data_IF_152399951520
#
_entry.id   IF_152399951520
#
_cell.length_a   1.000
_cell.length_b   1.000
_cell.length_c   1.000
_cell.angle_alpha   90.00
_cell.angle_beta   90.00
_cell.angle_gamma   90.00
#
_symmetry.space_group_name_H-M   'P 1'
#
loop_
_entity.id
_entity.type
_entity.pdbx_description
1 polymer ?
#
# COMPACT_ATOMS: atom_id res chain seq x y z
N UNK A 1 35.63 39.80 9.01
CA UNK A 1 34.70 39.75 8.74
C UNK A 1 34.68 38.53 8.45
N UNK A 2 34.24 37.39 8.83
CA UNK A 2 34.08 35.69 8.61
C UNK A 2 32.67 36.10 7.59
N UNK A 3 32.61 35.31 6.35
CA UNK A 3 31.63 35.53 5.66
C UNK A 3 31.19 34.40 5.81
N UNK A 4 29.91 33.73 6.87
CA UNK A 4 29.32 32.29 7.09
C UNK A 4 28.60 32.08 5.10
N UNK A 5 29.20 31.13 4.87
CA UNK A 5 28.43 30.80 3.71
C UNK A 5 27.60 29.61 3.83
N UNK A 6 26.18 29.83 3.86
CA UNK A 6 25.22 29.01 4.08
C UNK A 6 25.32 27.81 2.71
N UNK A 7 25.60 26.75 3.29
CA UNK A 7 25.26 25.54 1.99
C UNK A 7 23.61 25.68 1.83
N UNK A 8 23.71 25.77 0.78
CA UNK A 8 21.90 25.56 0.68
C UNK A 8 22.21 24.18 0.28
N UNK A 9 21.23 23.27 0.84
CA UNK A 9 20.86 21.73 0.92
C UNK A 9 20.20 21.35 -0.14
N UNK A 10 20.99 20.98 -1.67
CA UNK A 10 20.64 20.26 -2.33
C UNK A 10 18.99 19.52 -2.23
N UNK A 11 17.97 20.42 -2.88
CA UNK A 11 16.46 19.48 -2.71
C UNK A 11 16.60 18.18 -3.78
N UNK A 12 16.38 17.20 -2.60
CA UNK A 12 16.81 15.70 -3.79
C UNK A 12 15.60 15.53 -4.89
N UNK A 13 16.00 15.35 -5.74
CA UNK A 13 14.48 15.32 -7.45
C UNK A 13 13.39 14.20 -6.81
N UNK A 14 12.62 14.45 -6.57
CA UNK A 14 11.21 13.94 -6.33
C UNK A 14 11.26 12.68 -7.23
N UNK A 15 11.65 11.49 -7.82
CA UNK A 15 11.59 10.44 -8.19
C UNK A 15 9.86 10.34 -9.07
N UNK A 16 9.72 10.72 -10.52
CA UNK A 16 8.37 10.53 -10.54
C UNK A 16 7.58 9.67 -10.47
N UNK A 17 6.28 9.51 -10.09
CA UNK A 17 5.44 8.80 -9.66
C UNK A 17 4.75 7.76 -10.97
N UNK A 18 4.86 6.61 -11.08
CA UNK A 18 4.46 5.72 -12.32
C UNK A 18 2.92 5.37 -11.83
N UNK A 19 2.22 5.96 -12.65
CA UNK A 19 0.52 5.05 -12.41
C UNK A 19 0.04 4.00 -13.23
N UNK A 20 1.14 4.23 -14.24
CA UNK A 20 0.76 3.24 -15.64
C UNK A 20 0.85 2.06 -14.68
N UNK A 21 0.05 0.70 -14.89
CA UNK A 21 0.20 -1.03 -14.56
C UNK A 21 1.58 -1.42 -14.83
N UNK A 22 2.10 -1.84 -14.37
CA UNK A 22 2.99 -2.86 -14.98
C UNK A 22 2.59 -4.26 -15.29
N UNK A 23 2.88 -5.16 -15.41
CA UNK A 23 2.69 -6.39 -15.75
C UNK A 23 2.89 -7.34 -14.37
N UNK A 24 4.26 -7.08 -13.40
CA UNK A 24 4.16 -7.39 -11.91
C UNK A 24 2.93 -7.23 -11.50
N UNK A 25 2.38 -6.14 -11.36
CA UNK A 25 0.93 -5.59 -10.66
C UNK A 25 -0.05 -6.03 -10.85
N UNK A 26 -0.02 -6.17 -12.11
CA UNK A 26 -1.53 -7.19 -12.21
C UNK A 26 -1.77 -8.17 -11.68
N UNK A 27 0.01 -9.46 -12.12
CA UNK A 27 -0.07 -10.72 -11.86
C UNK A 27 -0.45 -10.83 -9.71
N UNK A 28 0.19 -9.61 -9.09
CA UNK A 28 0.18 -9.61 -7.77
C UNK A 28 -0.83 -9.50 -7.08
N UNK A 29 -1.82 -8.34 -7.92
CA UNK A 29 -2.79 -7.73 -7.55
C UNK A 29 -3.83 -9.26 -7.56
N UNK A 30 -3.69 -10.10 -9.03
CA UNK A 30 -4.49 -11.22 -9.45
C UNK A 30 -4.13 -11.94 -7.73
N UNK A 31 -2.96 -12.32 -7.46
CA UNK A 31 -2.58 -13.14 -6.46
C UNK A 31 -3.55 -13.17 -5.10
N UNK A 32 -3.25 -11.88 -4.95
CA UNK A 32 -3.68 -11.12 -3.60
C UNK A 32 -5.36 -11.30 -3.29
N UNK A 33 -6.01 -10.95 -4.81
CA UNK A 33 -7.57 -11.11 -5.05
C UNK A 33 -7.56 -12.64 -5.60
N UNK A 34 -7.01 -13.46 -6.04
CA UNK A 34 -7.38 -15.15 -5.80
C UNK A 34 -7.45 -15.29 -3.96
N UNK A 35 -6.75 -15.16 -3.08
CA UNK A 35 -6.20 -15.73 -2.07
C UNK A 35 -7.05 -15.11 -1.13
N UNK A 36 -7.70 -13.59 -1.60
CA UNK A 36 -8.90 -12.79 -0.79
C UNK A 36 -10.14 -13.62 -0.83
N UNK A 37 -10.14 -14.21 -2.00
CA UNK A 37 -11.87 -14.82 -2.84
C UNK A 37 -12.23 -15.95 -1.99
N UNK A 38 -10.79 -17.18 -1.42
CA UNK A 38 -10.60 -18.26 -0.74
C UNK A 38 -11.64 -17.68 0.40
N UNK A 39 -10.57 -16.33 1.14
CA UNK A 39 -11.30 -16.72 2.24
C UNK A 39 -12.48 -15.72 2.39
N UNK A 40 -13.01 -15.02 1.21
CA UNK A 40 -14.37 -14.72 1.31
C UNK A 40 -15.78 -15.30 1.02
N UNK A 41 -14.95 -16.43 0.37
CA UNK A 41 -15.83 -17.80 0.34
C UNK A 41 -15.71 -18.21 1.97
N UNK A 42 -14.89 -18.80 2.21
CA UNK A 42 -14.70 -19.40 3.87
C UNK A 42 -15.58 -18.43 4.74
N UNK A 43 -15.44 -16.82 4.58
CA UNK A 43 -16.20 -16.21 5.61
C UNK A 43 -17.69 -16.17 5.58
N UNK A 44 -18.53 -16.39 4.10
CA UNK A 44 -19.50 -16.66 3.42
C UNK A 44 -19.89 -18.15 4.36
N UNK A 45 -19.53 -19.09 4.69
CA UNK A 45 -19.94 -20.29 5.33
C UNK A 45 -19.85 -19.66 7.34
N UNK A 46 -18.81 -18.70 7.35
CA UNK A 46 -19.07 -18.13 8.76
C UNK A 46 -20.42 -17.09 9.50
N UNK A 47 -20.93 -16.48 7.89
CA UNK A 47 -21.94 -15.47 8.49
C UNK A 47 -23.35 -16.00 9.08
N UNK A 48 -23.70 -16.79 8.29
CA UNK A 48 -25.52 -17.21 8.96
C UNK A 48 -25.13 -17.31 11.09
N UNK A 49 -23.64 -18.38 11.11
CA UNK A 49 -24.07 -18.88 12.71
C UNK A 49 -23.40 -17.44 13.01
N UNK A 50 -22.75 -16.56 13.01
CA UNK A 50 -21.48 -15.39 13.31
C UNK A 50 -23.21 -14.34 13.16
N UNK A 51 -23.92 -14.21 11.91
CA UNK A 51 -25.22 -13.06 12.51
C UNK A 51 -26.28 -13.78 13.25
N UNK A 52 -26.26 -14.91 13.30
CA UNK A 52 -27.34 -15.66 15.00
C UNK A 52 -26.62 -14.79 16.06
N UNK A 53 -25.20 -15.03 16.36
CA UNK A 53 -24.90 -14.30 17.43
C UNK A 53 -24.88 -13.37 17.63
N UNK A 54 -25.33 -12.45 16.80
CA UNK A 54 -25.43 -10.82 17.21
C UNK A 54 -26.79 -10.27 16.59
N UNK A 55 -27.49 -11.27 16.55
CA UNK A 55 -28.78 -11.21 16.65
C UNK A 55 -29.66 -10.23 17.82
N UNK A 56 -28.93 -10.41 19.09
CA UNK A 56 -29.50 -9.74 20.28
C UNK A 56 -29.47 -8.06 20.16
N UNK A 57 -28.44 -7.81 18.95
CA UNK A 57 -28.82 -6.09 18.65
C UNK A 57 -29.37 -6.10 16.70
N UNK A 58 -30.42 -5.67 16.67
CA UNK A 58 -30.58 -5.69 15.09
C UNK A 58 -29.73 -4.59 14.65
N UNK A 59 -29.01 -5.01 13.54
CA UNK A 59 -28.13 -4.40 12.25
C UNK A 59 -26.66 -4.13 13.12
N UNK A 60 -26.32 -5.32 14.22
CA UNK A 60 -25.02 -5.44 14.78
C UNK A 60 -24.29 -6.33 13.84
N UNK A 61 -25.29 -7.27 13.10
CA UNK A 61 -24.21 -8.19 11.81
C UNK A 61 -23.42 -7.52 10.51
N UNK A 62 -23.98 -6.15 11.02
CA UNK A 62 -23.06 -5.85 9.79
C UNK A 62 -21.36 -5.62 10.17
N UNK A 63 -21.12 -5.51 11.46
CA UNK A 63 -19.82 -6.22 12.20
C UNK A 63 -19.15 -7.10 11.26
N UNK A 64 -19.55 -7.95 10.60
CA UNK A 64 -19.54 -8.97 9.80
C UNK A 64 -18.59 -8.81 8.30
N UNK A 65 -19.49 -6.99 7.53
CA UNK A 65 -19.38 -7.09 6.32
C UNK A 65 -17.60 -7.04 6.39
N UNK A 66 -17.13 -6.39 7.15
CA UNK A 66 -15.79 -6.25 6.42
C UNK A 66 -14.82 -7.53 6.31
N UNK A 67 -15.14 -8.58 6.32
CA UNK A 67 -14.52 -9.59 6.03
C UNK A 67 -14.35 -9.79 4.25
N UNK A 68 -15.48 -9.29 3.71
CA UNK A 68 -15.23 -9.38 2.14
C UNK A 68 -14.57 -7.56 1.46
N UNK A 69 -14.48 -6.62 2.40
CA UNK A 69 -13.61 -5.34 1.91
C UNK A 69 -12.36 -5.21 2.48
N UNK A 70 -11.45 -6.11 2.50
CA UNK A 70 -9.79 -5.89 2.91
C UNK A 70 -9.25 -6.83 1.20
N UNK A 71 -10.03 -7.09 0.80
CA UNK A 71 -9.38 -7.47 -0.48
C UNK A 71 -8.80 -6.25 -1.65
N UNK A 72 -9.51 -5.14 -1.54
CA UNK A 72 -9.33 -3.75 -2.03
C UNK A 72 -8.75 -2.76 -1.73
N UNK A 73 -8.74 -2.75 -0.28
CA UNK A 73 -7.90 -2.03 0.82
C UNK A 73 -6.68 -2.59 0.58
N UNK A 74 -5.99 -4.00 0.52
CA UNK A 74 -4.97 -4.51 0.63
C UNK A 74 -4.26 -4.49 -0.66
N UNK A 75 -5.15 -4.67 -2.16
CA UNK A 75 -4.56 -4.08 -3.57
C UNK A 75 -4.11 -3.06 -3.27
N UNK A 76 -4.75 -1.92 -2.88
CA UNK A 76 -4.68 -0.26 -3.09
C UNK A 76 -3.72 -0.21 -2.59
N UNK A 77 -3.54 0.06 -1.23
CA UNK A 77 -1.90 -0.09 -0.60
C UNK A 77 -0.85 -0.75 -1.20
N UNK A 78 -0.53 -1.60 -1.50
CA UNK A 78 0.41 -2.59 -1.78
C UNK A 78 0.53 -1.89 -3.46
N UNK A 79 -0.16 -2.00 -4.33
CA UNK A 79 0.23 -1.82 -5.89
C UNK A 79 -0.08 -0.35 -6.06
N UNK A 80 -1.01 0.37 -5.21
CA UNK A 80 -0.21 2.30 -5.07
C UNK A 80 -0.59 3.10 -6.95
N UNK A 81 -1.62 2.34 -7.37
CA UNK A 81 -2.27 2.71 -8.77
C UNK A 81 -3.59 3.03 -9.06
N UNK A 82 -4.19 3.63 -9.27
CA UNK A 82 -5.79 3.86 -9.77
C UNK A 82 -6.28 2.07 -10.41
N UNK A 83 -7.40 2.06 -9.83
CA UNK A 83 -8.33 1.05 -9.49
C UNK A 83 -7.66 -0.63 -9.28
N UNK A 84 -6.62 -0.38 -8.27
CA UNK A 84 -5.85 -1.37 -7.62
C UNK A 84 -6.97 -1.85 -6.80
N UNK A 85 -7.45 -0.94 -6.22
CA UNK A 85 -8.40 -1.53 -5.08
C UNK A 85 -9.70 -2.46 -5.86
N UNK A 86 -9.92 -1.69 -6.83
CA UNK A 86 -11.37 -2.09 -8.01
C UNK A 86 -11.07 -3.50 -7.96
N UNK A 87 -10.20 -3.22 -8.93
CA UNK A 87 -9.29 -4.92 -9.21
C UNK A 87 -9.13 -6.19 -8.40
N UNK A 88 -8.63 -5.88 -7.35
CA UNK A 88 -8.65 -7.37 -6.57
C UNK A 88 -9.57 -7.39 -5.70
N UNK A 89 -10.23 -6.82 -5.29
CA UNK A 89 -12.02 -6.68 -4.92
C UNK A 89 -12.63 -7.59 -5.81
N UNK A 90 -12.82 -7.00 -7.12
CA UNK A 90 -13.57 -8.05 -8.53
C UNK A 90 -12.53 -9.14 -8.40
N UNK A 91 -11.83 -9.22 -8.65
CA UNK A 91 -10.93 -10.65 -8.73
C UNK A 91 -11.22 -11.62 -6.96
N UNK A 92 -11.63 -11.17 -6.32
CA UNK A 92 -11.73 -11.33 -5.04
C UNK A 92 -13.14 -12.31 -5.14
N UNK A 93 -14.19 -11.52 -5.60
CA UNK A 93 -15.60 -11.55 -5.77
C UNK A 93 -15.75 -12.58 -6.51
N UNK A 94 -15.28 -12.72 -7.92
CA UNK A 94 -15.17 -13.51 -9.02
C UNK A 94 -14.54 -14.60 -8.20
N UNK A 95 -13.66 -15.08 -8.08
CA UNK A 95 -13.47 -16.24 -6.80
C UNK A 95 -14.46 -17.24 -6.01
N UNK A 96 -14.98 -16.02 -5.40
CA UNK A 96 -15.30 -16.34 -4.33
C UNK A 96 -16.97 -17.00 -5.17
N UNK A 97 -17.62 -16.54 -6.26
CA UNK A 97 -18.59 -16.85 -6.26
C UNK A 97 -18.26 -18.17 -7.52
N UNK A 98 -17.24 -18.11 -8.25
CA UNK A 98 -17.01 -19.26 -8.87
C UNK A 98 -16.82 -20.86 -7.65
N UNK A 99 -16.42 -20.51 -6.50
CA UNK A 99 -16.13 -22.04 -5.65
C UNK A 99 -17.40 -22.05 -5.01
N UNK A 100 -18.77 -20.90 -5.06
CA UNK A 100 -20.01 -21.42 -4.85
C UNK A 100 -20.48 -20.93 -3.51
N UNK A 101 -20.75 -19.84 -3.38
CA UNK A 101 -20.74 -18.84 -2.65
C UNK A 101 -22.30 -18.94 -2.41
N UNK A 102 -23.32 -18.69 -1.35
CA UNK A 102 -24.39 -18.54 -0.98
C UNK A 102 -25.32 -17.33 -2.05
N UNK A 103 -24.57 -16.21 -2.16
CA UNK A 103 -25.02 -15.39 -2.70
C UNK A 103 -24.93 -15.28 -4.19
N UNK A 104 -24.19 -16.14 -4.97
CA UNK A 104 -24.28 -16.31 -6.18
C UNK A 104 -23.63 -15.59 -6.97
N UNK A 105 -24.43 -15.00 -8.11
CA UNK A 105 -23.86 -13.78 -8.78
C UNK A 105 -23.83 -12.58 -8.61
N UNK A 106 -24.56 -11.89 -7.26
CA UNK A 106 -24.54 -10.61 -6.53
C UNK A 106 -23.58 -10.31 -6.24
N UNK A 107 -22.52 -11.63 -5.35
CA UNK A 107 -21.62 -11.33 -4.70
C UNK A 107 -20.27 -10.59 -5.90
N UNK A 108 -20.23 -10.57 -7.32
CA UNK A 108 -19.51 -9.92 -7.79
C UNK A 108 -19.98 -8.34 -8.14
N UNK A 109 -21.55 -8.08 -8.21
CA UNK A 109 -22.01 -6.64 -8.24
C UNK A 109 -21.58 -5.85 -6.80
N UNK A 110 -21.26 -6.78 -5.63
CA UNK A 110 -21.04 -6.12 -4.79
C UNK A 110 -20.03 -5.52 -4.58
N UNK A 111 -18.43 -6.77 -4.67
CA UNK A 111 -17.26 -6.45 -4.86
C UNK A 111 -16.98 -5.70 -5.71
N UNK A 112 -17.52 -5.44 -6.83
CA UNK A 112 -17.16 -3.77 -7.81
C UNK A 112 -17.57 -2.50 -6.91
N UNK A 113 -18.92 -3.01 -6.33
CA UNK A 113 -19.15 -1.49 -5.98
C UNK A 113 -18.42 -1.18 -4.40
N UNK A 114 -18.20 -2.54 -3.98
CA UNK A 114 -17.51 -2.39 -2.85
C UNK A 114 -15.56 -1.92 -2.89
N UNK A 115 -15.73 -2.10 -3.62
CA UNK A 115 -14.10 -1.94 -4.42
C UNK A 115 -13.98 -0.66 -4.98
N UNK A 116 -15.38 0.18 -5.35
CA UNK A 116 -15.35 1.65 -5.51
C UNK A 116 -15.42 2.33 -4.13
N UNK A 117 -16.26 1.81 -3.52
CA UNK A 117 -15.77 2.62 -2.39
C UNK A 117 -14.70 2.98 -1.71
N UNK A 118 -14.06 2.10 -1.88
CA UNK A 118 -12.47 1.97 -1.29
C UNK A 118 -11.72 2.94 -2.28
N UNK A 119 -11.66 2.54 -3.80
CA UNK A 119 -11.00 3.73 -4.50
C UNK A 119 -11.04 4.96 -4.40
N UNK A 120 -12.70 5.31 -3.75
CA UNK A 120 -13.12 6.51 -4.65
C UNK A 120 -12.10 7.43 -2.90
N UNK A 121 -11.70 6.64 -1.95
CA UNK A 121 -10.83 7.41 -1.01
C UNK A 121 -9.94 7.49 -1.30
N UNK A 122 -9.31 5.88 -1.86
CA UNK A 122 -7.50 6.27 -2.52
C UNK A 122 -7.52 7.68 -3.55
N UNK A 123 -8.18 7.73 -4.61
CA UNK A 123 -8.93 8.70 -5.24
C UNK A 123 -8.66 10.29 -5.00
N UNK A 124 -9.56 10.28 -3.81
CA UNK A 124 -9.62 11.49 -3.18
C UNK A 124 -8.54 12.16 -2.79
N UNK A 125 -7.07 11.04 -2.19
CA UNK A 125 -5.88 11.31 -1.95
C UNK A 125 -5.03 11.20 -3.14
N UNK A 126 -5.25 11.25 -3.90
CA UNK A 126 -4.82 11.39 -5.15
C UNK A 126 -3.23 9.99 -5.17
N UNK A 127 -3.63 9.20 -4.72
CA UNK A 127 -2.87 7.73 -4.69
C UNK A 127 -1.92 8.48 -4.22
N UNK A 128 -1.67 9.73 -3.09
CA UNK A 128 -0.51 10.49 -2.88
C UNK A 128 -0.28 9.90 -1.34
N UNK A 129 -1.26 9.44 -0.58
CA UNK A 129 -0.84 9.50 0.72
C UNK A 129 -1.51 7.72 1.25
N UNK A 130 -0.36 6.76 1.67
CA UNK A 130 -0.29 5.61 1.55
C UNK A 130 -0.80 5.48 3.78
N UNK A 131 -0.65 6.42 4.44
CA UNK A 131 -0.38 6.41 5.74
C UNK A 131 -1.58 5.96 6.31
N UNK A 132 -1.76 5.23 7.47
CA UNK A 132 -2.64 4.41 8.79
C UNK A 132 -4.15 5.11 8.35
N UNK A 133 -3.98 6.47 8.51
CA UNK A 133 -5.60 7.22 8.44
C UNK A 133 -6.62 6.98 7.28
N UNK A 134 -5.56 7.25 5.71
CA UNK A 134 -6.28 6.94 4.74
C UNK A 134 -6.69 5.38 4.12
N UNK A 135 -5.24 4.37 5.21
CA UNK A 135 -5.97 3.23 5.09
C UNK A 135 -7.80 2.75 5.71
N UNK A 136 -7.53 3.55 6.76
CA UNK A 136 -8.74 3.10 7.84
C UNK A 136 -9.88 4.00 7.04
N UNK A 137 -9.81 5.14 6.30
CA UNK A 137 -10.43 5.61 5.54
C UNK A 137 -11.21 5.34 4.21
N UNK A 138 -10.43 4.36 3.22
CA UNK A 138 -10.42 3.68 2.52
C UNK A 138 -11.52 2.49 2.83
N UNK A 139 -11.21 2.18 3.90
CA UNK A 139 -11.68 0.66 4.88
C UNK A 139 -13.42 1.10 4.91
N UNK A 140 -13.63 2.30 5.32
CA UNK A 140 -14.96 2.95 5.74
C UNK A 140 -15.54 3.59 4.73
N UNK A 141 -15.04 3.60 3.45
CA UNK A 141 -15.62 3.79 2.07
C UNK A 141 -16.06 2.45 1.79
N UNK A 142 -15.29 1.38 1.62
CA UNK A 142 -15.58 0.14 1.32
C UNK A 142 -17.38 0.04 2.27
N UNK A 143 -17.01 0.04 3.64
CA UNK A 143 -18.16 -0.21 4.45
C UNK A 143 -19.28 0.64 4.46
N UNK A 144 -19.01 1.84 3.83
CA UNK A 144 -20.07 2.42 3.09
C UNK A 144 -21.19 1.99 2.31
N UNK A 145 -20.28 1.59 1.21
CA UNK A 145 -20.63 0.94 0.15
C UNK A 145 -21.32 -0.18 0.16
N UNK A 146 -21.19 -1.09 1.21
CA UNK A 146 -21.65 -2.20 1.49
C UNK A 146 -23.11 -1.99 2.31
N UNK A 147 -22.53 -1.03 3.02
CA UNK A 147 -23.58 -0.93 4.18
C UNK A 147 -24.97 0.18 3.09
N UNK A 148 -25.03 0.69 2.40
CA UNK A 148 -26.10 1.04 1.57
C UNK A 148 -26.36 0.36 0.24
N UNK A 149 -25.30 -1.07 0.19
CA UNK A 149 -26.10 -1.77 -0.61
C UNK A 149 -27.11 -2.87 -0.10
N UNK A 150 -26.44 -3.24 1.09
CA UNK A 150 -27.37 -4.35 1.90
C UNK A 150 -28.58 -3.80 2.08
N UNK A 151 -29.00 -2.95 2.75
CA UNK A 151 -29.93 -1.78 3.17
C UNK A 151 -30.56 -1.36 2.23
N UNK A 152 -30.38 -1.47 0.86
CA UNK A 152 -30.91 -0.91 -0.28
C UNK A 152 -31.84 -2.10 -1.16
N UNK A 153 -30.70 -3.21 -1.46
CA UNK A 153 -31.04 -4.10 -2.20
C UNK A 153 -31.09 -5.43 -1.94
N UNK A 154 -31.12 -5.72 -0.97
CA UNK A 154 -31.31 -6.65 -0.23
C UNK A 154 -33.03 -6.87 0.52
N UNK A 155 -32.95 -7.49 1.60
CA UNK A 155 -34.63 -7.89 2.16
C UNK A 155 -33.97 -6.76 3.60
N UNK A 156 -33.05 -6.61 3.99
CA UNK A 156 -33.08 -5.34 4.77
C UNK A 156 -33.75 -4.16 4.01
N UNK A 157 -34.10 -3.95 3.03
CA UNK A 157 -34.66 -2.70 2.56
C UNK A 157 -36.06 -2.53 3.03
N UNK A 158 -36.61 -3.78 3.64
CA UNK A 158 -38.08 -3.48 3.90
C UNK A 158 -37.70 -3.36 5.57
N UNK A 159 -36.58 -3.40 5.91
CA UNK A 159 -36.69 -3.03 7.15
C UNK A 159 -36.60 -1.48 8.47
N UNK A 160 -36.92 -1.05 8.84
CA UNK A 160 -37.09 0.18 10.04
C UNK A 160 -35.49 0.97 9.66
N UNK A 161 -35.65 2.13 9.79
CA UNK A 161 -34.48 2.96 9.46
C UNK A 161 -33.43 2.77 11.04
N UNK A 162 -34.08 2.37 12.07
CA UNK A 162 -32.88 2.55 12.95
C UNK A 162 -31.97 1.19 12.98
N UNK A 163 -33.00 -0.31 12.06
CA UNK A 163 -31.93 -1.01 11.55
C UNK A 163 -30.80 -0.86 11.17
N UNK A 164 -31.65 -0.54 9.81
CA UNK A 164 -30.43 0.20 8.64
C UNK A 164 -29.33 1.12 9.17
N UNK A 165 -30.02 2.16 9.94
CA UNK A 165 -29.00 3.13 10.81
C UNK A 165 -27.93 2.41 11.48
N UNK A 166 -27.92 1.33 11.94
CA UNK A 166 -27.40 0.48 13.29
C UNK A 166 -26.07 -0.75 11.97
N UNK A 167 -26.92 -1.29 11.25
CA UNK A 167 -26.09 -1.92 9.99
C UNK A 167 -25.16 -1.27 9.33
N UNK A 168 -25.36 0.39 8.78
CA UNK A 168 -24.93 1.04 8.09
C UNK A 168 -23.29 1.50 9.27
N UNK A 169 -23.55 1.79 10.32
CA UNK A 169 -22.46 2.61 11.52
C UNK A 169 -21.69 1.07 11.41
N UNK A 170 -22.69 0.09 11.81
CA UNK A 170 -21.82 -1.52 12.15
C UNK A 170 -20.49 -1.97 11.03
N UNK A 171 -21.36 -1.56 9.56
CA UNK A 171 -20.30 -1.87 8.27
C UNK A 171 -19.28 -1.12 8.34
N UNK A 172 -19.26 0.39 8.51
CA UNK A 172 -18.59 1.26 8.43
C UNK A 172 -17.70 1.08 9.38
N UNK A 173 -17.89 0.59 10.38
CA UNK A 173 -16.74 0.40 11.41
C UNK A 173 -15.88 -1.03 11.61
N UNK A 174 -16.32 -1.11 11.05
CA UNK A 174 -15.95 -3.10 10.37
C UNK A 174 -15.07 -3.12 9.34
N UNK A 175 -15.40 -2.33 8.59
CA UNK A 175 -14.58 -2.05 7.57
C UNK A 175 -13.37 -1.14 7.73
N UNK A 176 -13.22 -0.38 8.43
CA UNK A 176 -12.33 0.63 9.46
C UNK A 176 -11.35 0.02 9.84
N UNK A 177 -11.97 -1.35 10.58
CA UNK A 177 -10.67 -1.76 11.65
C UNK A 177 -10.42 -3.11 10.42
N UNK A 178 -11.34 -4.03 9.82
CA UNK A 178 -11.06 -5.29 9.18
C UNK A 178 -10.16 -4.94 8.02
N UNK A 179 -11.19 -4.47 6.97
CA UNK A 179 -10.53 -3.77 5.60
C UNK A 179 -9.17 -2.63 6.09
N UNK A 180 -9.43 -1.63 6.32
CA UNK A 180 -8.47 -0.47 7.19
C UNK A 180 -7.22 -0.93 7.60
N UNK A 181 -7.28 -1.40 9.07
CA UNK A 181 -6.23 -1.49 9.61
C UNK A 181 -5.50 -2.86 9.72
N UNK A 182 -6.06 -4.11 9.59
CA UNK A 182 -6.08 -5.16 8.90
C UNK A 182 -4.80 -5.63 7.88
N UNK A 183 -5.11 -4.74 6.77
CA UNK A 183 -4.55 -4.57 5.42
C UNK A 183 -3.20 -3.78 5.87
N UNK A 184 -3.99 -2.44 6.50
CA UNK A 184 -2.28 -1.69 6.57
C UNK A 184 -1.43 -2.49 7.53
N UNK A 185 -1.53 -3.53 7.91
CA UNK A 185 -0.96 -4.35 9.18
C UNK A 185 -0.44 -5.61 8.13
N UNK A 186 -0.93 -6.13 7.51
CA UNK A 186 -0.82 -7.04 6.16
C UNK A 186 0.29 -6.42 5.49
N UNK A 187 0.44 -5.26 4.88
CA UNK A 187 1.40 -4.38 4.52
C UNK A 187 2.80 -4.42 4.99
N UNK A 188 2.87 -4.19 6.12
CA UNK A 188 3.53 -4.06 7.04
C UNK A 188 4.78 -5.43 7.29
N UNK A 189 3.58 -6.41 7.61
CA UNK A 189 4.08 -7.83 7.95
C UNK A 189 4.82 -8.05 6.91
N UNK A 190 4.08 -7.89 5.68
CA UNK A 190 5.03 -8.33 4.18
C UNK A 190 5.72 -7.75 3.83
N UNK A 191 5.83 -6.79 4.24
CA UNK A 191 7.26 -5.94 3.97
C UNK A 191 8.30 -6.71 4.56
N UNK A 192 8.21 -6.44 5.97
CA UNK A 192 9.48 -7.46 6.76
C UNK A 192 9.90 -8.43 5.99
N UNK A 193 9.05 -8.89 5.35
CA UNK A 193 9.59 -10.58 4.80
C UNK A 193 10.46 -10.31 3.37
N UNK A 194 9.96 -8.97 2.98
CA UNK A 194 11.03 -8.53 1.70
C UNK A 194 10.17 -9.20 0.43
N UNK A 195 8.76 -9.38 0.70
CA UNK A 195 7.99 -10.00 -0.38
C UNK A 195 7.78 -8.66 -1.14
N UNK A 196 7.37 -7.55 -0.80
CA UNK A 196 7.23 -5.97 -1.29
C UNK A 196 8.26 -5.44 -1.96
N UNK A 197 9.42 -5.91 -1.70
CA UNK A 197 10.76 -5.14 -2.35
C UNK A 197 10.34 -4.51 -3.62
N UNK A 198 9.74 -5.20 -4.22
CA UNK A 198 9.64 -4.81 -5.44
C UNK A 198 8.39 -3.40 -6.04
N UNK A 199 7.53 -3.08 -4.84
CA UNK A 199 6.41 -2.57 -4.91
C UNK A 199 7.26 -1.25 -3.93
N UNK A 200 6.26 0.11 -4.06
CA UNK A 200 6.68 1.42 -3.65
C UNK A 200 6.36 1.14 -1.57
N UNK A 201 5.59 0.67 -1.65
CA UNK A 201 5.09 -0.12 -0.34
C UNK A 201 5.82 -1.17 0.70
N UNK A 202 7.02 -1.87 -0.38
CA UNK A 202 7.96 -2.40 0.78
C UNK A 202 8.99 -1.63 0.60
N UNK A 203 9.58 -0.31 -0.16
CA UNK A 203 10.47 0.58 -0.12
C UNK A 203 10.40 1.68 0.93
N UNK A 204 9.06 2.00 0.96
CA UNK A 204 8.47 3.14 2.55
C UNK A 204 9.14 2.19 3.81
N UNK A 205 8.74 0.62 4.17
CA UNK A 205 8.42 0.52 5.37
C UNK A 205 10.27 0.33 5.44
N UNK A 206 10.85 -0.52 4.48
CA UNK A 206 12.07 -0.29 4.85
C UNK A 206 12.59 1.30 5.44
N UNK A 207 12.30 2.34 4.45
CA UNK A 207 13.23 3.74 5.25
C UNK A 207 12.72 4.22 6.46
N UNK A 208 11.45 3.46 6.87
CA UNK A 208 11.22 3.78 8.44
C UNK A 208 11.57 3.11 9.16
N UNK A 209 12.46 1.49 8.58
CA UNK A 209 13.82 0.44 9.71
C UNK A 209 14.69 1.45 9.84
N UNK A 210 15.48 2.22 8.91
CA UNK A 210 16.63 2.70 8.87
C UNK A 210 16.61 3.82 9.75
N UNK A 211 15.64 4.84 9.78
CA UNK A 211 15.13 5.99 11.09
C UNK A 211 15.40 5.30 12.43
N UNK A 212 14.95 4.53 12.96
CA UNK A 212 14.55 3.83 13.79
C UNK A 212 16.21 3.31 14.20
N UNK A 213 17.08 3.28 13.57
CA UNK A 213 18.52 2.15 14.00
C UNK A 213 19.48 3.23 13.69
N UNK A 214 19.69 4.25 13.74
CA UNK A 214 20.72 5.80 14.03
C UNK A 214 20.51 5.85 15.34
N UNK A 215 20.75 5.40 16.35
CA UNK A 215 21.04 6.20 17.91
C UNK A 215 22.55 6.12 17.80
N UNK A 216 22.72 7.66 17.92
CA UNK A 216 24.34 8.19 18.15
C UNK A 216 25.05 8.60 16.83
N UNK A 217 24.83 9.34 16.38
CA UNK A 217 25.97 10.48 15.72
C UNK A 217 27.18 10.08 15.62
N UNK A 218 28.04 8.96 15.10
CA UNK A 218 29.46 8.95 14.67
C UNK A 218 29.64 10.49 13.35
N UNK A 219 30.03 11.36 13.84
CA UNK A 219 30.82 12.14 12.97
C UNK A 219 32.11 11.73 12.60
N UNK A 220 32.47 11.53 11.36
CA UNK A 220 33.97 10.90 11.06
C UNK A 220 34.81 12.10 11.03
N UNK A 221 34.96 12.83 11.99
CA UNK A 221 35.81 14.51 12.18
C UNK A 221 37.02 13.98 13.05
N UNK A 222 37.98 13.50 12.64
CA UNK A 222 39.27 13.16 12.84
C UNK A 222 40.27 13.28 12.08
N UNK A 223 40.40 14.42 11.33
CA UNK A 223 41.11 15.36 10.85
C UNK A 223 42.08 16.37 11.62
N UNK A 224 42.68 16.08 12.29
CA UNK A 224 44.07 16.64 13.03
C UNK A 224 44.82 17.82 11.79
N UNK A 225 44.62 19.30 11.91
CA UNK A 225 45.46 20.07 11.04
C UNK A 225 46.61 20.70 11.90
N UNK A 226 47.94 20.24 12.23
CA UNK A 226 49.09 20.86 12.44
C UNK A 226 50.35 20.23 12.01
N UNK A 227 51.18 21.23 11.32
CA UNK A 227 52.28 21.13 11.05
C UNK A 227 52.62 21.54 9.84
N UNK A 228 53.14 23.06 9.58
CA UNK A 228 54.04 23.27 8.67
C UNK A 228 55.48 23.25 9.17
N UNK A 229 56.31 22.83 8.75
CA UNK A 229 57.85 22.97 8.83
C UNK A 229 58.76 22.75 7.43
N UNK A 230 59.09 24.47 7.11
CA UNK A 230 59.77 24.68 6.05
C UNK A 230 61.33 24.39 6.44
N UNK A 231 61.57 23.28 5.38
CA UNK A 231 63.63 23.55 5.23
C UNK A 231 63.32 22.08 4.29
N UNK A 232 64.39 23.24 2.77
CA UNK A 232 64.68 22.60 1.83
C UNK A 232 65.62 21.06 1.61
N UNK A 233 65.44 20.76 0.60
CA UNK A 233 66.87 20.81 -0.20
C UNK A 233 66.25 20.48 -1.59
N UNK A 234 67.72 20.75 -2.37
CA UNK A 234 67.95 21.18 -3.72
C UNK A 234 67.78 19.79 -4.59
N UNK A 235 67.53 19.36 -6.20
CA UNK A 235 68.18 18.13 -6.77
C UNK A 235 67.46 18.18 -7.96
N UNK A 236 67.87 18.80 -9.33
CA UNK A 236 67.17 18.73 -10.78
C UNK A 236 67.64 17.28 -11.60
N UNK A 237 66.69 17.25 -12.72
CA UNK A 237 67.16 16.21 -13.42
C UNK A 237 65.66 16.06 -14.35
N UNK A 238 65.89 16.75 -15.55
CA UNK A 238 66.08 15.99 -16.81
C UNK A 238 64.63 15.38 -17.37
N UNK A 239 63.89 15.47 -18.20
CA UNK A 239 63.84 15.66 -19.49
C UNK A 239 63.23 14.56 -20.68
N UNK A 240 62.33 15.28 -22.32
CA UNK A 240 62.53 14.25 -22.77
C UNK A 240 61.50 12.97 -22.66
N UNK A 241 59.96 13.10 -23.24
CA UNK A 241 60.14 13.27 -25.10
C UNK A 241 60.16 11.72 -25.39
N UNK A 242 59.13 11.20 -25.22
CA UNK A 242 58.92 10.20 -26.37
C UNK A 242 57.58 10.12 -26.89
N UNK A 243 57.15 10.81 -28.05
CA UNK A 243 55.90 11.14 -29.36
C UNK A 243 56.42 9.30 -29.98
N UNK A 244 55.29 8.15 -30.16
CA UNK A 244 55.12 7.64 -31.61
C UNK A 244 53.98 6.70 -30.90
N UNK A 245 53.24 6.28 -31.67
CA UNK A 245 52.32 6.71 -33.15
C UNK A 245 51.16 5.96 -33.11
N UNK A 246 50.32 6.60 -34.27
CA UNK A 246 48.84 6.07 -34.20
C UNK A 246 48.76 5.43 -35.37
N UNK A 247 47.77 4.87 -36.26
CA UNK A 247 46.80 4.63 -35.65
C UNK A 247 46.79 2.93 -36.65
N UNK A 248 45.65 1.66 -36.79
CA UNK A 248 44.82 1.07 -38.00
C UNK A 248 44.51 -0.21 -37.03
N UNK A 249 43.08 0.01 -37.53
CA UNK A 249 41.60 -0.72 -38.43
C UNK A 249 41.41 -2.39 -37.89
N UNK A 250 40.43 -2.19 -38.66
CA UNK A 250 39.74 -3.59 -39.34
C UNK A 250 39.23 -4.70 -38.55
N UNK A 251 37.46 -4.71 -39.13
CA UNK A 251 36.83 -5.72 -38.89
C UNK A 251 36.67 -7.18 -37.96
N UNK A 252 35.68 -7.07 -37.65
CA UNK A 252 34.37 -8.00 -38.66
C UNK A 252 33.05 -8.11 -37.45
#
# INVERSE_FOLDING_TARGET
MHASTKRLTASTPRTPRVLKWRVVDIVVASVIGVASGVIFWAWGLAWSPLSALLAFTPGLEGLLAGGWLFAGVLGGLIIRKPGAAVYTEVVAAVVSMLIGTQWGFSTLIWGIIEGLGAEIVLALFLYANWRLGVALLAGAGAGVAVGLLDTTFTSYAALDVGYKAVYIVSAVVSGTVLAGLLSWLAVRGLARTGALSRFAAGREASRVGQTGQNPSGQNPSGQHPSGQDPSGQDGPGESALRQTETPSQTTR
#
